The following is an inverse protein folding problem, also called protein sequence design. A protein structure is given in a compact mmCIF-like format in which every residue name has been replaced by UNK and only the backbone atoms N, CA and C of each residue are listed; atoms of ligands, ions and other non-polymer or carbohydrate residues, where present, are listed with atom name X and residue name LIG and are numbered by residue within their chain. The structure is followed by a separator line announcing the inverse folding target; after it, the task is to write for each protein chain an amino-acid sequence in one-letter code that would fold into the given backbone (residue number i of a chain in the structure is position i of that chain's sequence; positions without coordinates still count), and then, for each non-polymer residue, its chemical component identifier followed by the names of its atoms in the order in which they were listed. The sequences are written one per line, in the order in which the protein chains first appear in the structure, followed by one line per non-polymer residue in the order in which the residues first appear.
data_IF_005774335324
#
_entry.id   IF_005774335324
#
_cell.length_a   1.000
_cell.length_b   1.000
_cell.length_c   1.000
_cell.angle_alpha   90.00
_cell.angle_beta   90.00
_cell.angle_gamma   90.00
#
_symmetry.space_group_name_H-M   'P 1'
#
loop_
_entity.id
_entity.type
_entity.pdbx_description
1 polymer ?
#
# COMPACT_ATOMS: atom_id res chain seq x y z
N UNK A 1 10.03 -2.23 4.46
CA UNK A 1 9.42 -1.37 3.42
C UNK A 1 11.00 -0.79 2.77
N UNK A 2 11.65 -0.24 3.00
CA UNK A 2 13.04 0.25 2.41
C UNK A 2 14.08 -1.12 1.57
N UNK A 3 14.19 -1.88 2.15
CA UNK A 3 14.15 -3.91 1.14
C UNK A 3 13.86 -3.54 -0.41
N UNK A 4 12.66 -3.28 -0.24
CA UNK A 4 11.17 -3.71 -1.08
C UNK A 4 11.06 -2.58 -2.16
N UNK A 5 11.42 -1.67 -1.32
CA UNK A 5 11.18 -0.87 -2.42
C UNK A 5 13.10 -0.47 -3.22
N UNK A 6 13.87 -0.67 -2.38
CA UNK A 6 15.33 -0.53 -3.28
C UNK A 6 15.31 -1.76 -4.41
N UNK A 7 14.22 -3.16 -3.92
CA UNK A 7 14.02 -4.22 -4.90
C UNK A 7 13.36 -3.93 -5.79
N UNK A 8 12.38 -3.16 -6.11
CA UNK A 8 11.55 -2.18 -6.76
C UNK A 8 12.44 -1.68 -7.98
N UNK A 9 13.51 -0.64 -6.96
CA UNK A 9 13.88 0.37 -7.70
C UNK A 9 15.23 0.43 -8.34
N UNK A 10 15.88 -0.95 -8.15
CA UNK A 10 17.27 -1.50 -8.72
C UNK A 10 16.86 -1.20 -10.30
N UNK A 11 17.29 -0.51 -11.26
CA UNK A 11 17.46 -0.16 -12.64
C UNK A 11 17.27 -1.09 -13.68
N UNK A 12 16.54 -1.33 -14.55
CA UNK A 12 16.14 -1.89 -15.50
C UNK A 12 17.70 -2.56 -16.38
N UNK A 13 18.61 -2.83 -15.67
CA UNK A 13 19.47 -3.28 -16.63
C UNK A 13 18.88 -4.65 -17.75
N UNK A 14 19.05 -3.77 -19.01
CA UNK A 14 17.87 -4.21 -19.75
C UNK A 14 18.49 -5.98 -20.71
N UNK A 15 17.82 -6.87 -19.58
CA UNK A 15 18.56 -7.60 -19.43
C UNK A 15 17.41 -8.90 -19.72
N UNK A 16 16.86 -8.79 -20.95
CA UNK A 16 16.35 -9.62 -22.38
C UNK A 16 14.67 -9.91 -22.37
N UNK A 17 14.65 -10.07 -23.62
CA UNK A 17 12.95 -9.88 -24.02
C UNK A 17 12.16 -11.08 -23.36
N UNK A 18 13.05 -12.51 -22.76
CA UNK A 18 12.84 -14.00 -22.85
C UNK A 18 12.85 -14.41 -21.32
N UNK A 19 12.34 -15.26 -21.16
CA UNK A 19 12.19 -15.70 -19.51
C UNK A 19 13.84 -16.55 -19.29
N UNK A 20 13.86 -17.48 -20.83
CA UNK A 20 15.37 -18.34 -21.19
C UNK A 20 16.62 -17.53 -21.01
N UNK A 21 16.26 -16.56 -21.91
CA UNK A 21 17.62 -15.55 -21.59
C UNK A 21 17.90 -14.88 -19.93
N UNK A 22 16.66 -14.51 -19.26
CA UNK A 22 16.84 -14.10 -18.03
C UNK A 22 18.06 -15.04 -16.91
N UNK A 23 17.65 -16.34 -17.35
CA UNK A 23 18.34 -17.31 -16.51
C UNK A 23 19.40 -17.65 -17.09
N UNK A 24 19.72 -17.84 -18.22
CA UNK A 24 21.22 -18.05 -18.35
C UNK A 24 22.26 -16.67 -18.34
N UNK A 25 21.76 -15.14 -18.09
CA UNK A 25 22.32 -14.24 -17.51
C UNK A 25 22.38 -14.34 -16.06
N UNK A 26 21.78 -14.60 -15.47
CA UNK A 26 21.60 -14.90 -13.97
C UNK A 26 22.94 -15.72 -13.68
N UNK A 27 22.82 -17.10 -14.27
CA UNK A 27 23.46 -18.55 -14.41
C UNK A 27 24.89 -17.78 -14.50
N UNK A 28 25.18 -17.20 -15.87
CA UNK A 28 26.39 -16.96 -16.62
C UNK A 28 27.38 -16.03 -15.56
N UNK A 29 26.91 -14.74 -14.92
CA UNK A 29 27.04 -13.25 -14.64
C UNK A 29 27.78 -13.62 -13.55
N UNK A 30 27.31 -14.85 -12.75
CA UNK A 30 27.39 -14.34 -11.10
C UNK A 30 28.19 -15.55 -10.49
N UNK A 31 28.21 -16.67 -10.97
CA UNK A 31 28.68 -17.96 -10.65
C UNK A 31 30.12 -18.10 -9.25
N UNK A 32 30.27 -17.34 -9.43
CA UNK A 32 31.65 -16.85 -7.91
C UNK A 32 31.59 -15.85 -7.34
N UNK A 33 30.78 -14.70 -6.96
CA UNK A 33 30.34 -13.88 -6.09
C UNK A 33 29.63 -13.77 -4.94
N UNK A 34 30.29 -13.38 -3.69
CA UNK A 34 29.63 -13.47 -2.33
C UNK A 34 28.22 -12.43 -2.46
N UNK A 35 28.39 -11.32 -3.42
CA UNK A 35 27.14 -10.51 -3.57
C UNK A 35 25.86 -10.88 -3.99
N UNK A 36 26.44 -12.42 -5.10
CA UNK A 36 25.17 -13.19 -5.99
C UNK A 36 24.69 -13.71 -4.47
N UNK A 37 25.15 -14.11 -3.68
CA UNK A 37 24.79 -15.27 -2.41
C UNK A 37 23.22 -14.03 -1.47
N UNK A 38 23.83 -13.18 -1.50
CA UNK A 38 23.27 -12.00 -0.80
C UNK A 38 21.77 -11.30 -1.36
N UNK A 39 22.28 -11.37 -2.91
CA UNK A 39 21.22 -10.90 -4.10
C UNK A 39 19.82 -11.74 -3.93
N UNK A 40 20.36 -13.23 -4.06
CA UNK A 40 19.31 -14.16 -4.12
C UNK A 40 18.56 -14.67 -2.88
N UNK A 41 18.99 -14.24 -1.87
CA UNK A 41 18.46 -14.14 -0.38
C UNK A 41 17.68 -13.13 -0.20
N UNK A 42 17.96 -11.40 -1.14
CA UNK A 42 17.42 -10.47 -0.81
C UNK A 42 15.69 -11.01 -2.01
N UNK A 43 16.23 -11.25 -3.41
CA UNK A 43 15.22 -11.57 -3.96
C UNK A 43 13.69 -12.96 -3.80
N UNK A 44 15.02 -14.01 -2.63
CA UNK A 44 14.17 -14.77 -1.98
C UNK A 44 13.15 -14.06 -1.09
N UNK A 45 13.45 -13.20 -0.09
CA UNK A 45 13.00 -12.55 0.57
C UNK A 45 11.90 -11.56 0.73
N UNK A 46 12.48 -10.90 -0.94
CA UNK A 46 11.31 -9.36 -1.46
C UNK A 46 9.90 -10.41 -1.76
N UNK A 47 10.04 -11.68 -2.65
CA UNK A 47 8.85 -12.35 -3.47
C UNK A 47 8.22 -12.99 -2.44
N UNK A 48 8.70 -13.84 -0.86
CA UNK A 48 8.38 -14.26 -0.05
C UNK A 48 7.53 -13.05 0.65
N UNK A 49 7.92 -11.49 1.03
CA UNK A 49 7.19 -11.08 1.56
C UNK A 49 6.28 -10.25 0.97
N UNK A 50 6.11 -10.04 -0.64
CA UNK A 50 5.00 -9.82 -1.47
C UNK A 50 3.80 -10.47 -1.70
N UNK A 51 4.40 -11.80 -1.52
CA UNK A 51 3.18 -13.05 -1.38
C UNK A 51 2.68 -12.94 0.16
N UNK A 52 3.20 -12.70 0.87
CA UNK A 52 2.44 -12.68 2.70
C UNK A 52 1.92 -11.66 2.73
N UNK A 53 2.18 -10.25 1.90
CA UNK A 53 1.49 -9.19 2.08
C UNK A 53 0.30 -9.08 1.38
N UNK A 54 0.68 -9.57 0.04
CA UNK A 54 -0.63 -10.17 -1.02
C UNK A 54 -2.24 -10.94 -0.24
N UNK A 55 -1.19 -11.98 0.52
CA UNK A 55 -2.25 -13.31 1.22
C UNK A 55 -3.20 -12.43 2.53
N UNK A 56 -2.27 -11.61 3.16
CA UNK A 56 -2.71 -10.67 5.01
C UNK A 56 -3.44 -10.29 4.22
N UNK A 57 -3.44 -9.39 2.86
CA UNK A 57 -4.48 -7.73 2.68
C UNK A 57 -5.44 -8.63 1.86
N UNK A 58 -5.58 -9.73 1.31
CA UNK A 58 -6.64 -10.66 0.71
C UNK A 58 -7.84 -11.20 1.83
N UNK A 59 -6.31 -11.85 3.22
CA UNK A 59 -8.01 -12.19 4.23
C UNK A 59 -8.49 -11.13 4.83
N UNK A 60 -7.61 -9.99 5.28
CA UNK A 60 -8.75 -8.80 5.78
C UNK A 60 -9.29 -8.45 4.96
N UNK A 61 -9.23 -8.20 3.67
CA UNK A 61 -10.56 -7.45 3.01
C UNK A 61 -11.72 -8.92 2.95
N UNK A 62 -11.10 -9.82 2.76
CA UNK A 62 -12.29 -11.01 2.94
C UNK A 62 -13.14 -11.07 4.84
N UNK A 63 -12.14 -10.67 5.54
CA UNK A 63 -13.04 -10.62 6.57
C UNK A 63 -13.73 -9.27 7.08
N UNK A 64 -13.65 -8.10 6.43
CA UNK A 64 -14.06 -6.46 6.38
C UNK A 64 -15.36 -6.60 5.48
N UNK A 65 -15.19 -7.37 4.41
CA UNK A 65 -16.77 -8.34 3.50
C UNK A 65 -17.58 -9.38 4.68
N UNK A 66 -17.26 -9.63 5.58
CA UNK A 66 -18.27 -10.46 6.72
C UNK A 66 -19.12 -9.34 7.51
N UNK A 67 -18.19 -8.03 7.79
CA UNK A 67 -18.74 -7.26 8.93
C UNK A 67 -19.51 -6.64 8.40
N UNK A 68 -19.94 -6.40 6.62
CA UNK A 68 -21.16 -5.08 5.96
C UNK A 68 -20.44 -4.29 5.99
N UNK A 69 -19.10 -3.98 5.78
CA UNK A 69 -18.86 -2.40 5.54
C UNK A 69 -18.61 -2.59 4.18
N UNK A 70 -19.50 -2.11 3.23
CA UNK A 70 -19.68 -2.27 1.95
C UNK A 70 -19.26 -0.89 1.60
N UNK A 71 -17.83 -0.49 2.12
CA UNK A 71 -17.20 1.24 1.39
C UNK A 71 -16.99 0.70 0.07
N UNK A 72 -17.13 1.58 -0.64
CA UNK A 72 -16.90 1.50 -2.35
C UNK A 72 -15.25 1.54 -2.87
N UNK A 73 -14.40 2.45 -1.16
CA UNK A 73 -13.04 2.17 -1.35
C UNK A 73 -12.25 0.51 -1.30
N UNK A 74 -13.01 -0.36 -0.52
CA UNK A 74 -12.89 -1.58 -0.34
C UNK A 74 -12.82 -2.89 -1.36
N UNK A 75 -14.31 -2.36 -2.18
CA UNK A 75 -14.02 -2.86 -3.77
C UNK A 75 -13.40 -2.89 -4.80
N UNK A 76 -12.51 -1.58 -4.24
CA UNK A 76 -11.43 -0.60 -5.56
C UNK A 76 -10.27 -1.67 -4.82
N UNK A 77 -9.59 -1.94 -3.58
CA UNK A 77 -8.58 -2.43 -3.02
C UNK A 77 -8.60 -4.32 -3.07
N UNK A 78 -9.58 -4.70 -3.73
CA UNK A 78 -9.95 -5.74 -3.31
C UNK A 78 -9.82 -6.32 -5.28
N UNK A 79 -9.85 -5.12 -6.28
CA UNK A 79 -9.66 -5.42 -7.58
C UNK A 79 -8.38 -5.45 -7.86
N UNK A 80 -7.47 -4.37 -7.17
CA UNK A 80 -5.86 -4.35 -6.82
C UNK A 80 -5.61 -5.75 -6.90
N UNK A 81 -5.82 -5.98 -5.87
CA UNK A 81 -5.61 -7.18 -5.15
C UNK A 81 -5.74 -8.45 -6.61
N UNK A 82 -6.88 -8.62 -6.64
CA UNK A 82 -7.42 -9.95 -7.95
C UNK A 82 -6.93 -9.79 -9.00
N UNK A 83 -6.70 -8.07 -9.52
CA UNK A 83 -5.29 -8.39 -10.96
C UNK A 83 -3.67 -8.86 -10.63
N UNK A 84 -3.69 -9.08 -9.46
CA UNK A 84 -2.32 -9.28 -8.77
C UNK A 84 -2.27 -10.93 -9.36
N UNK A 85 -3.49 -11.80 -8.58
CA UNK A 85 -3.71 -12.99 -8.05
C UNK A 85 -4.55 -13.51 -9.63
N UNK A 86 -4.85 -13.25 -10.55
CA UNK A 86 -4.97 -13.68 -11.91
C UNK A 86 -4.50 -14.54 -12.46
N UNK A 87 -3.01 -14.08 -12.52
CA UNK A 87 -1.91 -14.76 -13.31
C UNK A 87 -1.30 -15.86 -12.76
N UNK A 88 -1.20 -15.81 -11.36
CA UNK A 88 -0.70 -16.49 -10.39
C UNK A 88 -1.24 -17.81 -9.90
N UNK A 89 -0.51 -19.09 -10.31
CA UNK A 89 -0.97 -20.44 -9.89
C UNK A 89 -0.90 -20.40 -8.12
N UNK A 90 -2.32 -20.93 -7.68
CA UNK A 90 -2.57 -20.87 -6.74
C UNK A 90 -1.97 -22.14 -5.46
N UNK A 91 -1.59 -23.19 -6.25
CA UNK A 91 -0.79 -23.84 -5.47
C UNK A 91 1.07 -23.73 -5.86
N UNK A 92 1.27 -23.01 -6.64
CA UNK A 92 2.89 -21.98 -7.04
C UNK A 92 2.76 -21.38 -5.57
N UNK A 93 1.71 -20.65 -5.59
CA UNK A 93 1.44 -19.34 -4.39
C UNK A 93 1.74 -20.24 -3.06
N UNK A 94 1.19 -20.95 -2.73
CA UNK A 94 0.76 -21.83 -1.22
C UNK A 94 2.66 -22.13 -1.02
N UNK A 95 3.03 -22.32 -2.02
CA UNK A 95 4.26 -23.43 -1.87
C UNK A 95 5.72 -22.22 -1.95
N UNK A 96 5.50 -20.75 -2.29
CA UNK A 96 6.14 -19.39 -2.16
C UNK A 96 5.55 -19.33 -0.31
N UNK A 97 4.34 -18.87 0.21
CA UNK A 97 4.21 -19.03 1.29
C UNK A 97 4.81 -19.68 2.45
N UNK A 98 4.78 -21.58 2.14
CA UNK A 98 5.50 -22.40 2.86
C UNK A 98 7.44 -22.10 2.77
N UNK A 99 7.81 -20.90 2.29
CA UNK A 99 9.45 -21.08 1.90
C UNK A 99 9.70 -22.16 1.26
N UNK A 100 9.37 -22.65 0.58
CA UNK A 100 9.86 -23.83 -0.20
C UNK A 100 10.34 -23.10 -1.77
N UNK A 101 11.29 -22.95 -1.81
CA UNK A 101 11.46 -22.35 -2.93
C UNK A 101 12.53 -23.03 -4.16
N UNK A 102 12.07 -23.48 -4.88
CA UNK A 102 12.72 -24.06 -5.91
C UNK A 102 13.28 -22.35 -7.31
N UNK A 103 14.69 -23.10 -7.81
CA UNK A 103 15.55 -21.83 -7.75
C UNK A 103 14.61 -21.77 -9.27
N UNK A 104 14.05 -22.60 -9.99
CA UNK A 104 13.09 -22.23 -11.03
C UNK A 104 11.94 -21.31 -10.92
N UNK A 105 11.33 -21.73 -9.59
CA UNK A 105 10.14 -20.67 -9.02
C UNK A 105 10.41 -19.33 -8.73
N UNK A 106 11.71 -19.17 -7.65
CA UNK A 106 11.97 -17.89 -7.77
C UNK A 106 12.59 -17.05 -9.22
N UNK A 107 13.13 -17.84 -9.57
CA UNK A 107 13.34 -16.68 -10.80
C UNK A 107 11.66 -16.64 -12.06
N UNK A 108 10.73 -17.42 -12.10
CA UNK A 108 9.45 -17.23 -12.48
C UNK A 108 9.02 -16.21 -12.03
N UNK A 109 8.65 -16.05 -10.41
CA UNK A 109 7.97 -15.07 -9.95
C UNK A 109 8.85 -13.67 -9.54
N UNK A 110 10.40 -13.79 -9.26
CA UNK A 110 10.90 -13.10 -10.03
C UNK A 110 11.01 -11.92 -11.11
N UNK A 111 10.67 -12.14 -12.21
CA UNK A 111 10.76 -12.08 -13.55
C UNK A 111 8.98 -11.60 -13.25
N UNK A 112 7.76 -12.25 -13.10
CA UNK A 112 6.99 -12.08 -13.10
C UNK A 112 6.45 -10.50 -12.00
N UNK A 113 6.74 -10.66 -11.23
CA UNK A 113 6.80 -9.29 -9.82
C UNK A 113 7.64 -8.26 -10.98
N UNK A 114 8.67 -8.37 -10.90
CA UNK A 114 9.27 -7.18 -11.79
C UNK A 114 9.02 -6.97 -13.03
N UNK A 115 8.62 -7.37 -13.81
CA UNK A 115 8.21 -7.30 -15.32
C UNK A 115 6.93 -7.56 -15.70
N UNK A 116 5.92 -7.96 -15.25
CA UNK A 116 4.79 -8.33 -15.76
C UNK A 116 3.98 -7.45 -14.82
N UNK A 117 3.82 -7.79 -13.63
CA UNK A 117 3.22 -7.18 -12.47
C UNK A 117 3.86 -5.87 -11.26
N UNK A 118 4.82 -5.49 -12.01
CA UNK A 118 5.43 -4.37 -11.08
C UNK A 118 4.23 -3.52 -10.88
N UNK A 119 3.26 -2.43 -11.80
CA UNK A 119 2.51 -1.56 -11.41
C UNK A 119 1.66 -2.37 -10.47
N UNK A 120 0.65 -3.93 -10.63
CA UNK A 120 0.20 -3.77 -9.84
C UNK A 120 0.35 -4.12 -8.72
N UNK A 121 2.28 -4.39 -8.58
CA UNK A 121 2.49 -4.80 -7.23
C UNK A 121 2.64 -3.43 -5.98
N UNK A 122 2.85 -1.98 -6.90
CA UNK A 122 2.99 -1.13 -6.59
C UNK A 122 1.75 -0.42 -6.13
N UNK A 123 0.68 -0.80 -6.93
CA UNK A 123 -0.57 -0.70 -6.31
C UNK A 123 -1.40 -1.38 -4.94
N UNK A 124 -0.28 -2.19 -4.84
CA UNK A 124 -0.50 -3.01 -3.56
C UNK A 124 0.09 -2.05 -2.39
N UNK A 125 1.44 -1.82 -2.85
CA UNK A 125 1.95 -1.21 -1.76
C UNK A 125 1.00 0.43 -1.96
N UNK A 126 0.55 0.96 -2.55
CA UNK A 126 -0.58 2.16 -2.17
C UNK A 126 -1.46 1.64 -1.21
N UNK A 127 -2.59 0.81 -1.71
CA UNK A 127 -3.08 0.37 -1.05
C UNK A 127 -2.88 -0.13 0.93
N UNK A 128 -1.65 -0.58 0.91
CA UNK A 128 -1.02 -0.73 2.52
C UNK A 128 -0.88 0.08 3.10
N UNK A 129 -0.02 1.71 2.15
CA UNK A 129 0.31 3.25 3.13
C UNK A 129 -0.94 3.68 2.90
N UNK A 130 -1.97 3.60 2.29
CA UNK A 130 -3.50 4.02 2.76
C UNK A 130 -4.34 3.59 4.04
N UNK A 131 -4.22 2.22 4.03
CA UNK A 131 -4.73 1.89 5.40
C UNK A 131 -3.78 2.29 6.69
N UNK A 132 -2.75 1.98 6.55
CA UNK A 132 -1.49 2.55 7.64
C UNK A 132 -1.77 4.18 8.10
N UNK A 133 -2.21 4.65 7.34
CA UNK A 133 -2.35 6.44 6.87
C UNK A 133 -3.72 6.46 7.63
N UNK A 134 -5.00 5.48 7.35
CA UNK A 134 -6.36 5.48 8.29
C UNK A 134 -5.79 4.66 9.64
N UNK A 135 -5.51 4.14 9.94
CA UNK A 135 -5.37 3.06 10.78
C UNK A 135 -4.57 3.94 11.98
N UNK A 136 -3.51 5.37 11.53
CA UNK A 136 -2.69 5.72 12.47
C UNK A 136 -4.08 7.23 12.83
N UNK A 137 -4.98 7.85 12.06
CA UNK A 137 -5.55 8.51 11.72
C UNK A 137 -6.89 8.14 13.43
N UNK A 138 -7.54 6.93 12.83
CA UNK A 138 -8.46 5.90 13.51
C UNK A 138 -7.55 6.03 15.13
N UNK A 139 -6.45 5.75 15.40
CA UNK A 139 -5.28 5.91 16.43
C UNK A 139 -5.42 7.16 17.46
N UNK A 140 -5.22 8.34 16.69
CA UNK A 140 -4.89 9.77 17.04
C UNK A 140 -6.22 10.19 17.30
N UNK A 141 -7.53 9.51 16.88
CA UNK A 141 -8.75 9.94 17.44
C UNK A 141 -9.06 9.14 18.96
N UNK A 142 -8.32 7.89 19.05
CA UNK A 142 -8.77 7.22 20.18
C UNK A 142 -8.43 8.44 21.27
N UNK A 143 -9.14 8.49 22.17
CA UNK A 143 -9.02 9.45 23.35
C UNK A 143 -9.47 10.64 23.24
N UNK A 144 -9.56 11.55 22.18
CA UNK A 144 -9.58 13.00 21.66
C UNK A 144 -11.48 12.54 21.48
N UNK A 145 -11.92 13.31 21.93
CA UNK A 145 -13.45 14.05 21.57
C UNK A 145 -13.06 14.49 20.18
N UNK A 146 -12.96 13.67 18.96
CA UNK A 146 -12.46 14.62 17.61
C UNK A 146 -14.18 14.38 17.13
N UNK A 147 -14.48 14.60 16.31
CA UNK A 147 -15.98 14.92 15.11
C UNK A 147 -15.27 15.21 13.75
N UNK A 148 -15.91 14.06 12.81
CA UNK A 148 -15.95 14.07 11.41
C UNK A 148 -16.54 15.81 10.93
N UNK A 149 -15.80 16.66 10.32
CA UNK A 149 -16.70 18.26 9.91
C UNK A 149 -17.37 17.50 8.98
N UNK A 150 -18.64 18.44 9.33
CA UNK A 150 -19.64 18.56 8.23
C UNK A 150 -19.81 19.55 6.91
N UNK A 151 -19.20 19.26 5.63
CA UNK A 151 -18.59 20.02 4.80
C UNK A 151 -20.43 20.26 3.83
N UNK A 152 -20.67 21.73 4.02
CA UNK A 152 -22.00 21.89 3.02
C UNK A 152 -21.41 23.38 2.20
N UNK A 153 -21.69 21.94 0.72
CA UNK A 153 -21.25 22.86 -0.41
C UNK A 153 -22.68 23.91 -0.94
N UNK A 154 -22.84 24.82 -0.17
CA UNK A 154 -24.02 25.98 -0.57
C UNK A 154 -23.53 26.80 -2.09
N UNK A 155 -24.59 26.49 -2.93
CA UNK A 155 -23.97 27.03 -4.08
C UNK A 155 -24.86 28.83 -4.06
N UNK A 156 -24.19 29.50 -3.32
CA UNK A 156 -24.51 30.57 -2.50
C UNK A 156 -24.69 30.88 -0.82
N UNK A 157 -24.08 30.37 -0.25
CA UNK A 157 -23.52 30.24 1.10
C UNK A 157 -22.71 31.39 1.25
N UNK A 158 -22.71 32.39 2.86
CA UNK A 158 -21.35 32.70 3.12
C UNK A 158 -20.47 31.87 3.64
N UNK A 159 -19.02 32.25 2.59
CA UNK A 159 -17.79 31.19 3.31
C UNK A 159 -18.00 31.40 5.07
N UNK A 160 -18.29 30.43 5.49
CA UNK A 160 -18.11 30.36 7.00
C UNK A 160 -17.41 29.16 7.47
N UNK A 161 -16.98 29.47 8.15
CA UNK A 161 -16.25 28.52 9.37
C UNK A 161 -16.69 28.23 10.97
N UNK A 162 -16.88 27.34 11.42
CA UNK A 162 -17.89 27.31 12.61
C UNK A 162 -16.99 25.80 13.41
N UNK A 163 -16.02 26.27 14.58
CA UNK A 163 -15.68 25.28 15.10
C UNK A 163 -15.98 25.42 16.70
N UNK A 164 -16.98 24.75 16.93
CA UNK A 164 -16.88 24.67 18.58
C UNK A 164 -16.19 23.20 19.32
N UNK A 165 -15.70 24.31 20.55
CA UNK A 165 -15.37 23.64 21.49
C UNK A 165 -13.41 23.21 21.00
N UNK A 166 -13.00 24.06 20.47
CA UNK A 166 -12.10 23.95 19.38
C UNK A 166 -10.96 23.89 20.50
N UNK A 167 -9.86 23.31 19.88
CA UNK A 167 -8.62 23.06 21.55
C UNK A 167 -7.51 22.57 20.65
N UNK A 168 -6.40 23.16 21.11
CA UNK A 168 -4.78 22.71 20.59
C UNK A 168 -4.74 21.47 20.74
N UNK A 169 -4.15 20.10 19.86
CA UNK A 169 -4.11 18.94 19.86
C UNK A 169 -2.45 18.92 20.40
N UNK A 170 -1.30 19.56 20.43
CA UNK A 170 -0.53 19.57 21.13
C UNK A 170 -0.54 19.71 22.34
N UNK A 171 -1.15 21.02 23.25
CA UNK A 171 -1.60 21.20 24.49
C UNK A 171 -1.84 20.44 25.74
N UNK A 172 -1.57 19.59 26.18
CA UNK A 172 -2.13 18.78 27.71
C UNK A 172 -2.96 19.90 27.93
N UNK A 173 -4.30 19.45 28.70
CA UNK A 173 -5.26 20.38 29.12
C UNK A 173 -5.43 21.67 28.57
N UNK A 174 -5.10 21.41 27.18
CA UNK A 174 -6.10 22.70 26.61
C UNK A 174 -7.23 23.33 25.91
N UNK A 175 -7.74 24.44 26.83
CA UNK A 175 -8.77 25.67 26.95
C UNK A 175 -9.12 25.27 25.40
N UNK A 176 -10.17 24.90 25.78
CA UNK A 176 -11.59 24.62 24.44
C UNK A 176 -12.30 26.24 24.46
N UNK A 177 -12.01 26.72 22.93
CA UNK A 177 -12.53 28.08 22.60
C UNK A 177 -13.65 27.60 21.29
N UNK A 178 -14.80 28.44 21.15
CA UNK A 178 -15.61 28.82 19.95
C UNK A 178 -14.89 29.70 18.58
N UNK A 179 -14.70 29.10 17.36
CA UNK A 179 -14.02 29.77 16.43
C UNK A 179 -15.42 30.04 15.60
N UNK A 180 -15.79 31.55 15.13
CA UNK A 180 -16.42 31.67 13.93
C UNK A 180 -15.64 32.23 13.07
N UNK A 181 -15.98 32.20 11.98
CA UNK A 181 -14.91 33.20 11.09
C UNK A 181 -15.93 33.25 9.57
N UNK A 182 -16.82 34.29 9.71
CA UNK A 182 -17.50 34.31 8.57
C UNK A 182 -16.43 35.71 7.15
N UNK A 183 -17.35 35.66 6.36
CA UNK A 183 -16.86 36.32 5.25
C UNK A 183 -17.74 37.70 5.71
N UNK A 184 -16.42 38.90 5.55
CA UNK A 184 -17.14 40.29 5.83
C UNK A 184 -17.89 41.16 4.94
N UNK A 185 -19.12 41.02 4.50
CA UNK A 185 -20.08 41.35 3.86
C UNK A 185 -19.73 43.03 3.70
N UNK A 186 -18.69 43.71 2.81
CA UNK A 186 -18.51 45.28 2.72
C UNK A 186 -19.70 45.88 2.04
N UNK A 187 -20.66 46.48 2.78
CA UNK A 187 -21.74 47.20 2.20
C UNK A 187 -20.77 48.90 1.89
N UNK A 188 -21.05 48.68 0.29
CA UNK A 188 -20.56 50.04 -0.33
C UNK A 188 -21.32 50.94 0.31
N UNK A 189 -20.99 52.17 1.20
CA UNK A 189 -21.74 53.53 0.98
C UNK A 189 -21.96 54.47 -0.16
#
# INVERSE_FOLDING_TARGET
MQDLEQYLSLPQEPYSPSRATYYLEMVSTNFLSLDFKKREILIKRSIHEIAKITDGLAIFLASAKSEGHSLAILKEYRKHIDCVLEDIDRDEFKQLLNNKFSKELMIKYDYLFRNIKRNAIREIFDVLYHLDALFSVAKSIKGKNLVFPQIEEKTGGEDMITIRGAYNLFIEDAIKNDVEIKKKTTFGI
#
